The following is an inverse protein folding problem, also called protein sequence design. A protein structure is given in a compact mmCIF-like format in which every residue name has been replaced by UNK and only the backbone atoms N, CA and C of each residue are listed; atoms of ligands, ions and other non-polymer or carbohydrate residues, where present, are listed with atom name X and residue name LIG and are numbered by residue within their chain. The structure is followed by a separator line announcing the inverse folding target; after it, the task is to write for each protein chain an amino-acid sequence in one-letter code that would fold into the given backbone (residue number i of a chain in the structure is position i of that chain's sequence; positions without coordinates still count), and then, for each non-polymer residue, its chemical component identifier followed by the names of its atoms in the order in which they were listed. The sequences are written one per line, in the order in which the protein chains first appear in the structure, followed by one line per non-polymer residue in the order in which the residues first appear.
data_IF_661201544537
#
_entry.id   IF_661201544537
#
_cell.length_a   1.000
_cell.length_b   1.000
_cell.length_c   1.000
_cell.angle_alpha   90.00
_cell.angle_beta   90.00
_cell.angle_gamma   90.00
#
_symmetry.space_group_name_H-M   'P 1'
#
loop_
_entity.id
_entity.type
_entity.pdbx_description
1 polymer ?
#
# COMPACT_ATOMS: atom_id res chain seq x y z
N UNK A 1 -3.28 -15.15 -2.56
CA UNK A 1 -2.92 -13.99 -3.30
C UNK A 1 -1.66 -13.98 -4.33
N UNK A 2 -0.88 -13.86 -5.16
CA UNK A 2 0.25 -14.15 -6.51
C UNK A 2 1.16 -13.04 -5.79
N UNK A 3 1.43 -12.58 -5.09
CA UNK A 3 2.31 -11.38 -4.89
C UNK A 3 2.24 -10.37 -5.73
N UNK A 4 0.83 -9.76 -5.78
CA UNK A 4 0.15 -8.33 -6.71
C UNK A 4 0.56 -7.56 -5.98
N UNK A 5 1.08 -6.54 -6.77
CA UNK A 5 1.13 -5.12 -6.17
C UNK A 5 -0.02 -4.34 -6.97
N UNK A 6 -1.00 -3.41 -5.95
CA UNK A 6 -1.84 -2.81 -6.13
C UNK A 6 -1.94 -1.50 -6.16
N UNK A 7 -2.54 -0.62 -7.05
CA UNK A 7 -2.40 0.83 -6.97
C UNK A 7 -3.15 1.38 -6.25
N UNK A 8 -3.53 2.48 -5.91
CA UNK A 8 -4.35 3.24 -4.95
C UNK A 8 -5.94 3.39 -5.69
N UNK A 9 -6.29 3.38 -6.85
CA UNK A 9 -7.34 3.00 -8.06
C UNK A 9 -7.89 1.65 -7.83
N UNK A 10 -6.97 0.25 -7.48
CA UNK A 10 -7.57 -0.34 -7.37
C UNK A 10 -7.64 -1.00 -6.24
N UNK A 11 -6.88 -0.81 -5.15
CA UNK A 11 -7.34 -0.80 -3.65
C UNK A 11 -9.33 0.12 -3.16
N UNK A 12 -8.83 1.11 -4.03
CA UNK A 12 -10.63 1.89 -3.97
C UNK A 12 -11.26 1.38 -4.30
N UNK A 13 -11.40 0.40 -5.15
CA UNK A 13 -12.18 -0.77 -5.79
C UNK A 13 -13.10 -2.05 -5.25
N UNK A 14 -11.80 -2.47 -4.49
CA UNK A 14 -11.77 -3.62 -3.63
C UNK A 14 -12.82 -4.02 -2.66
N UNK A 15 -13.06 -5.04 -2.10
CA UNK A 15 -14.57 -5.63 -1.71
C UNK A 15 -13.93 -6.59 0.05
N UNK A 16 -14.43 -6.49 0.99
CA UNK A 16 -14.15 -7.06 1.84
C UNK A 16 -13.58 -6.36 2.82
N UNK A 17 -11.95 -7.29 3.65
CA UNK A 17 -11.21 -6.40 4.17
C UNK A 17 -10.15 -5.58 3.43
N UNK A 18 -10.17 -5.70 2.04
CA UNK A 18 -9.59 -5.01 1.49
C UNK A 18 -10.34 -3.50 1.57
N UNK A 19 -11.18 -3.74 0.67
CA UNK A 19 -12.13 -2.46 0.36
C UNK A 19 -12.24 -1.31 2.04
N UNK A 20 -12.34 -2.41 3.32
CA UNK A 20 -12.68 -1.42 4.46
C UNK A 20 -10.92 -1.16 4.68
N UNK A 21 -9.93 -1.81 4.70
CA UNK A 21 -8.45 -1.46 4.67
C UNK A 21 -8.25 -0.14 4.06
N UNK A 22 -8.61 -0.36 3.05
CA UNK A 22 -8.44 0.93 2.08
C UNK A 22 -9.17 1.79 2.13
N UNK A 23 -10.26 1.99 2.24
CA UNK A 23 -11.55 3.25 3.18
C UNK A 23 -10.44 4.22 4.11
N UNK A 24 -10.22 2.92 5.04
CA UNK A 24 -9.30 3.76 6.14
C UNK A 24 -8.25 4.06 6.03
N UNK A 25 -6.89 3.78 5.44
CA UNK A 25 -5.88 4.56 4.66
C UNK A 25 -5.71 5.22 3.73
N UNK A 26 -6.95 5.25 2.66
CA UNK A 26 -7.15 6.14 1.83
C UNK A 26 -7.64 7.85 2.90
N UNK A 27 -8.39 7.69 3.80
CA UNK A 27 -9.20 8.27 4.74
C UNK A 27 -8.48 9.00 5.30
N UNK A 28 -6.91 8.37 5.53
CA UNK A 28 -5.84 8.79 6.35
C UNK A 28 -4.85 10.02 6.07
N UNK A 29 -5.07 9.90 4.83
CA UNK A 29 -4.21 11.07 3.85
C UNK A 29 -4.95 11.98 3.36
N UNK A 30 -6.53 12.11 3.38
CA UNK A 30 -7.48 12.64 3.22
C UNK A 30 -7.28 14.32 3.98
N UNK A 31 -6.83 14.86 3.63
CA UNK A 31 -6.23 16.43 4.09
C UNK A 31 -7.00 17.14 4.76
N UNK A 32 -8.49 17.02 4.67
CA UNK A 32 -9.94 17.94 5.74
C UNK A 32 -9.58 18.38 6.65
N UNK A 33 -8.88 17.70 7.43
CA UNK A 33 -8.63 18.21 8.93
C UNK A 33 -7.26 18.42 9.34
N UNK A 34 -7.05 19.84 9.54
CA UNK A 34 -5.61 20.26 10.31
C UNK A 34 -4.73 19.32 11.37
N UNK A 35 -5.80 18.74 12.08
CA UNK A 35 -5.20 17.72 12.92
C UNK A 35 -4.80 16.45 12.36
N UNK A 36 -5.51 16.08 11.33
CA UNK A 36 -5.11 14.47 10.86
C UNK A 36 -3.71 15.02 9.62
N UNK A 37 -3.40 15.90 9.35
CA UNK A 37 -2.21 16.35 8.52
C UNK A 37 -0.54 16.17 9.79
N UNK A 38 -1.25 16.57 11.18
CA UNK A 38 -0.15 16.02 11.75
C UNK A 38 -0.08 14.91 12.69
N UNK A 39 -0.57 13.80 12.35
CA UNK A 39 -0.89 12.87 12.06
C UNK A 39 -0.19 11.93 11.59
N UNK A 40 0.33 12.45 10.23
CA UNK A 40 1.19 11.81 8.93
C UNK A 40 1.86 12.83 8.70
N UNK A 41 2.94 13.06 9.40
CA UNK A 41 4.01 14.20 9.27
C UNK A 41 5.19 13.53 8.28
N UNK A 42 5.04 12.45 7.72
CA UNK A 42 5.28 12.26 6.45
C UNK A 42 5.79 12.83 4.88
N UNK A 43 5.77 14.32 4.93
CA UNK A 43 5.59 14.85 3.47
C UNK A 43 5.99 14.01 2.04
N UNK A 44 7.03 13.31 1.87
CA UNK A 44 7.13 12.16 1.05
C UNK A 44 5.83 11.39 0.82
N UNK A 45 5.20 11.06 1.69
CA UNK A 45 4.12 9.36 1.17
C UNK A 45 3.10 10.61 1.25
N UNK A 46 2.52 11.87 1.80
CA UNK A 46 1.85 12.79 1.76
C UNK A 46 1.37 13.26 0.22
N UNK A 47 2.65 13.91 -0.36
CA UNK A 47 2.96 13.79 -1.40
C UNK A 47 2.87 13.04 -2.85
N UNK A 48 3.24 11.77 -2.84
CA UNK A 48 2.92 10.28 -3.29
C UNK A 48 1.90 9.66 -3.53
N UNK A 49 0.97 9.75 -2.23
CA UNK A 49 -0.17 9.41 -1.89
C UNK A 49 -1.12 10.59 -2.62
N UNK A 50 -0.69 11.95 -2.73
CA UNK A 50 -2.11 13.00 -3.44
C UNK A 50 -1.51 12.93 -5.09
N UNK A 51 -0.30 12.22 -5.20
CA UNK A 51 0.03 11.78 -6.91
C UNK A 51 -0.70 10.62 -7.59
N UNK A 52 -1.42 9.55 -6.85
CA UNK A 52 -1.83 8.42 -7.10
C UNK A 52 -0.70 7.08 -7.06
N UNK A 53 0.65 7.52 -6.61
CA UNK A 53 2.02 6.77 -6.30
C UNK A 53 1.97 5.28 -5.24
N UNK A 54 0.94 6.24 -4.30
CA UNK A 54 1.47 4.40 -3.31
C UNK A 54 0.80 3.23 -4.21
N UNK A 55 1.84 2.20 -3.79
CA UNK A 55 1.11 1.22 -3.79
C UNK A 55 0.79 0.02 -2.80
N UNK A 56 0.68 -0.97 -2.87
CA UNK A 56 -0.10 -1.88 -1.69
C UNK A 56 0.16 -3.14 -1.85
N UNK A 57 0.85 -3.58 -0.94
CA UNK A 57 1.22 -5.42 -0.53
C UNK A 57 0.24 -5.87 -0.05
N UNK A 58 -1.01 -6.39 -0.11
CA UNK A 58 -1.80 -7.09 0.75
C UNK A 58 -1.61 -8.59 1.64
N UNK A 59 -1.28 -8.75 2.67
CA UNK A 59 -0.99 -10.34 3.14
C UNK A 59 -1.96 -10.69 3.30
N UNK A 60 -2.56 -11.82 3.20
CA UNK A 60 -3.89 -12.72 3.70
C UNK A 60 -3.06 -13.30 4.72
N UNK A 61 -3.87 -13.61 6.16
CA UNK A 61 -3.68 -14.58 6.88
C UNK A 61 -4.47 -15.83 6.47
N UNK A 62 -3.65 -17.13 6.63
CA UNK A 62 -3.69 -18.65 5.94
C UNK A 62 -4.33 -18.93 7.64
N UNK A 63 -5.72 -18.79 7.67
CA UNK A 63 -6.51 -20.49 9.06
C UNK A 63 -6.11 -20.97 8.84
N UNK A 64 -5.61 -22.07 8.13
CA UNK A 64 -5.43 -23.30 8.48
C UNK A 64 -3.93 -23.78 8.86
N UNK A 65 -2.61 -22.63 8.59
CA UNK A 65 -1.74 -22.51 8.91
C UNK A 65 -1.49 -21.39 10.38
N UNK A 66 -2.61 -20.87 10.77
CA UNK A 66 -2.42 -20.36 12.00
C UNK A 66 -1.59 -19.06 11.56
N UNK A 67 -1.10 -18.81 10.38
CA UNK A 67 -0.13 -17.59 10.47
C UNK A 67 -0.70 -16.64 8.82
N UNK A 68 0.83 -16.05 8.60
CA UNK A 68 0.44 -15.12 7.17
C UNK A 68 1.25 -15.40 6.11
N UNK A 69 0.33 -15.51 5.12
CA UNK A 69 1.08 -15.63 3.80
C UNK A 69 2.55 -14.87 3.49
N UNK A 70 3.59 -15.51 4.04
CA UNK A 70 4.77 -15.14 3.79
C UNK A 70 5.21 -15.40 2.14
N UNK A 71 5.11 -16.34 1.34
CA UNK A 71 5.47 -16.94 0.01
C UNK A 71 4.68 -15.36 -0.74
N UNK A 72 3.69 -14.97 -0.37
CA UNK A 72 2.78 -13.79 -1.20
C UNK A 72 3.77 -12.33 -0.40
N UNK A 73 4.08 -12.21 0.78
CA UNK A 73 4.96 -11.49 0.85
C UNK A 73 5.93 -11.28 0.42
N UNK A 74 6.74 -12.35 0.21
CA UNK A 74 8.31 -12.20 -0.26
C UNK A 74 8.13 -12.17 -1.44
N UNK A 75 7.12 -12.61 -2.71
CA UNK A 75 6.99 -12.99 -4.06
C UNK A 75 6.40 -11.21 -4.44
N UNK A 76 5.56 -10.15 -3.74
CA UNK A 76 5.11 -9.28 -3.85
C UNK A 76 6.65 -7.78 -3.33
N UNK A 77 7.16 -8.55 -2.75
CA UNK A 77 7.96 -7.46 -2.24
C UNK A 77 9.24 -7.25 -3.62
N UNK A 78 9.55 -9.46 -4.51
CA UNK A 78 10.34 -9.28 -4.98
C UNK A 78 9.75 -8.48 -6.36
N UNK A 79 8.39 -8.54 -6.53
CA UNK A 79 8.25 -7.74 -7.92
C UNK A 79 7.84 -6.54 -7.67
N UNK A 80 7.43 -5.89 -6.15
CA UNK A 80 7.60 -4.29 -6.29
C UNK A 80 8.92 -3.70 -6.53
N UNK A 81 10.13 -4.38 -6.39
CA UNK A 81 11.86 -4.02 -6.14
C UNK A 81 12.49 -3.88 -7.63
N UNK A 82 11.62 -5.45 -8.62
CA UNK A 82 11.81 -5.41 -10.12
C UNK A 82 11.11 -3.85 -10.73
N UNK A 83 9.74 -3.73 -10.32
CA UNK A 83 8.76 -2.36 -10.92
C UNK A 83 9.97 -0.98 -10.55
N UNK A 84 10.54 -1.28 -9.08
CA UNK A 84 10.82 -0.04 -8.38
C UNK A 84 12.10 0.22 -9.84
N UNK A 85 13.64 -0.90 -9.69
CA UNK A 85 14.53 -1.00 -10.94
C UNK A 85 14.54 -0.57 -12.12
N UNK A 86 13.48 -1.13 -12.69
CA UNK A 86 12.91 -0.90 -13.94
C UNK A 86 12.55 0.37 -14.52
N UNK A 87 11.75 0.94 -13.61
CA UNK A 87 10.81 2.36 -13.91
C UNK A 87 11.01 3.39 -13.14
N UNK A 88 11.63 3.30 -12.12
CA UNK A 88 12.45 4.97 -11.10
C UNK A 88 13.59 5.50 -12.08
N UNK A 89 12.82 7.09 -12.50
CA UNK A 89 14.35 8.24 -12.67
C UNK A 89 15.26 8.34 -11.70
N UNK A 90 15.21 7.50 -10.37
CA UNK A 90 16.20 8.06 -9.44
C UNK A 90 15.36 9.82 -8.50
N UNK A 91 14.62 10.01 -8.77
CA UNK A 91 13.69 11.69 -8.71
C UNK A 91 13.34 11.02 -7.31
N UNK A 92 13.24 11.91 -6.31
CA UNK A 92 12.16 11.74 -5.02
C UNK A 92 10.67 11.66 -5.35
N UNK A 93 10.44 12.90 -6.34
CA UNK A 93 9.60 13.11 -6.94
C UNK A 93 8.45 12.52 -7.48
N UNK A 94 9.02 11.39 -8.34
CA UNK A 94 8.51 9.67 -8.95
C UNK A 94 8.23 8.44 -8.43
N UNK A 95 9.28 8.40 -6.90
CA UNK A 95 9.24 7.40 -6.12
C UNK A 95 7.75 6.78 -5.87
N UNK A 96 7.54 5.69 -5.80
CA UNK A 96 5.99 5.11 -5.14
C UNK A 96 6.37 4.21 -3.86
N UNK A 97 5.75 4.84 -3.19
CA UNK A 97 6.33 4.34 -1.50
C UNK A 97 5.18 3.05 -1.81
N UNK A 98 5.65 1.48 -0.99
CA UNK A 98 5.11 0.24 -0.70
C UNK A 98 4.33 0.71 0.63
N UNK A 99 3.01 0.29 0.67
CA UNK A 99 2.34 0.06 1.76
C UNK A 99 2.21 -1.83 1.81
N UNK A 100 2.82 -2.35 2.73
CA UNK A 100 2.23 -3.75 3.06
C UNK A 100 1.70 -3.78 3.93
N UNK A 101 0.01 -4.29 3.43
CA UNK A 101 -0.93 -4.58 4.75
C UNK A 101 -0.92 -5.99 5.03
N UNK A 102 -1.28 -6.52 6.31
CA UNK A 102 -1.54 -7.32 6.91
C UNK A 102 -2.87 -7.70 7.15
N UNK A 103 -3.65 -8.50 6.87
CA UNK A 103 -5.09 -8.96 7.03
C UNK A 103 -5.29 -8.85 8.63
N UNK A 104 -6.66 -8.49 9.39
CA UNK A 104 -7.09 -8.06 10.27
C UNK A 104 -7.26 -9.72 11.04
N UNK A 105 -7.09 -9.84 12.06
CA UNK A 105 -6.97 -11.80 12.57
C UNK A 105 -7.50 -10.89 14.19
#
# INVERSE_FOLDING_TARGET
MNGIVYTQSEIAKMQDWLGDMGRQILGRFDNGNAKQKALFPCLFARKAFAQGMVKFLPIAYVQDKAQYDLECFAQGLKNYLELAISTWDGKFNTAYPLLVVFEPV
#
